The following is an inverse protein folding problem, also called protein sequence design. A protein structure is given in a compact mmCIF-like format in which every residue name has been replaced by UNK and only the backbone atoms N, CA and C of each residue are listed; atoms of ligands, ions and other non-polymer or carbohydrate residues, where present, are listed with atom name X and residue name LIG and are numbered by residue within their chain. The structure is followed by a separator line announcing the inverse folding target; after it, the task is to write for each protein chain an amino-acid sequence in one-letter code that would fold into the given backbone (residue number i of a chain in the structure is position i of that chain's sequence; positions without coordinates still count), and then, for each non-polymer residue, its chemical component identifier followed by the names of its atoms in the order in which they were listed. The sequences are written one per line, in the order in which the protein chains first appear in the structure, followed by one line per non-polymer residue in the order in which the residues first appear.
data_IF_440009610572
#
_entry.id   IF_440009610572
#
_cell.length_a   1.000
_cell.length_b   1.000
_cell.length_c   1.000
_cell.angle_alpha   90.00
_cell.angle_beta   90.00
_cell.angle_gamma   90.00
#
_symmetry.space_group_name_H-M   'P 1'
#
loop_
_entity.id
_entity.type
_entity.pdbx_description
1 polymer ?
#
# COMPACT_ATOMS: atom_id res chain seq x y z
N UNK A 1 7.59 5.30 -34.16
CA UNK A 1 8.52 6.99 -33.88
C UNK A 1 7.94 6.33 -32.26
N UNK A 2 8.29 5.96 -31.56
CA UNK A 2 8.37 6.10 -30.21
C UNK A 2 8.60 7.60 -29.48
N UNK A 3 8.08 8.60 -29.32
CA UNK A 3 8.12 9.75 -28.40
C UNK A 3 9.38 9.08 -27.24
N UNK A 4 10.00 10.44 -27.03
CA UNK A 4 10.97 10.19 -26.13
C UNK A 4 10.30 10.45 -24.45
N UNK A 5 10.22 9.63 -23.55
CA UNK A 5 9.16 9.86 -22.50
C UNK A 5 10.36 9.35 -21.76
N UNK A 6 11.05 10.91 -20.86
CA UNK A 6 12.29 11.10 -19.95
C UNK A 6 11.70 10.06 -18.79
N UNK A 7 10.10 10.23 -18.08
CA UNK A 7 9.46 9.55 -16.90
C UNK A 7 9.78 7.79 -16.97
N UNK A 8 9.43 7.64 -18.51
CA UNK A 8 9.10 6.08 -18.35
C UNK A 8 10.64 5.30 -18.57
N UNK A 9 11.44 6.02 -19.18
CA UNK A 9 12.65 5.94 -19.44
C UNK A 9 13.44 5.64 -17.94
N UNK A 10 13.23 6.62 -17.48
CA UNK A 10 14.09 7.27 -15.67
C UNK A 10 12.74 5.88 -14.83
N UNK A 11 11.81 5.49 -14.70
CA UNK A 11 10.80 5.54 -13.47
C UNK A 11 10.65 3.92 -14.03
N UNK A 12 10.41 3.51 -15.02
CA UNK A 12 9.14 2.61 -15.55
C UNK A 12 9.77 1.36 -15.26
N UNK A 13 11.02 0.52 -14.97
CA UNK A 13 12.14 -0.36 -14.59
C UNK A 13 11.60 -0.55 -12.94
N UNK A 14 11.89 0.50 -12.17
CA UNK A 14 11.83 0.48 -10.81
C UNK A 14 9.85 0.30 -10.65
N UNK A 15 9.55 1.08 -10.95
CA UNK A 15 7.80 0.99 -11.43
C UNK A 15 7.01 -0.72 -11.35
N UNK A 16 7.69 -1.02 -12.85
CA UNK A 16 7.48 -2.43 -12.89
C UNK A 16 8.18 -3.46 -12.04
N UNK A 17 9.37 -3.17 -11.43
CA UNK A 17 9.73 -4.22 -10.67
C UNK A 17 8.84 -4.25 -8.82
N UNK A 18 8.47 -2.82 -8.21
CA UNK A 18 7.23 -2.78 -7.35
C UNK A 18 6.07 -3.74 -7.42
N UNK A 19 5.30 -3.09 -9.06
CA UNK A 19 4.46 -4.03 -8.94
C UNK A 19 4.30 -5.23 -8.84
N UNK A 20 5.46 -5.92 -9.24
CA UNK A 20 6.04 -7.73 -9.46
C UNK A 20 5.98 -8.17 -8.46
N UNK A 21 6.71 -7.13 -7.15
CA UNK A 21 7.10 -7.94 -5.90
C UNK A 21 5.69 -7.85 -5.16
N UNK A 22 5.10 -6.29 -5.10
CA UNK A 22 3.62 -6.36 -4.53
C UNK A 22 2.71 -7.38 -4.91
N UNK A 23 2.75 -8.29 -6.28
CA UNK A 23 1.49 -8.79 -6.18
C UNK A 23 2.62 -10.80 -6.10
N UNK A 24 3.48 -10.52 -5.93
CA UNK A 24 4.52 -11.60 -5.10
C UNK A 24 3.79 -11.53 -3.36
N UNK A 25 3.84 -10.36 -3.16
CA UNK A 25 3.36 -10.29 -1.05
C UNK A 25 1.81 -10.34 -1.56
N UNK A 26 1.37 -10.67 -2.32
CA UNK A 26 -0.20 -10.99 -1.64
C UNK A 26 -0.30 -12.10 -2.01
N UNK A 27 0.36 -13.00 -3.32
CA UNK A 27 0.53 -14.43 -3.54
C UNK A 27 0.85 -14.86 -1.90
N UNK A 28 1.79 -14.62 -1.49
CA UNK A 28 2.28 -15.24 -0.11
C UNK A 28 1.32 -14.84 0.78
N UNK A 29 0.52 -13.43 0.63
CA UNK A 29 -0.43 -13.69 1.55
C UNK A 29 -1.75 -14.36 2.00
N UNK A 30 -2.16 -14.74 0.52
CA UNK A 30 -3.38 -15.82 0.16
C UNK A 30 -3.17 -17.35 0.36
N UNK A 31 -1.42 -17.98 0.60
CA UNK A 31 -1.16 -18.94 0.81
C UNK A 31 -0.80 -19.45 2.17
N UNK A 32 -0.45 -18.13 3.35
CA UNK A 32 -0.52 -18.12 4.63
C UNK A 32 -1.27 -17.60 5.29
N UNK A 33 -2.56 -17.20 4.88
CA UNK A 33 -3.62 -16.93 5.37
C UNK A 33 -3.90 -15.83 6.20
N UNK A 34 -3.31 -14.75 5.42
CA UNK A 34 -3.08 -13.22 5.80
C UNK A 34 -4.67 -12.51 6.00
N UNK A 35 -5.25 -12.59 5.06
CA UNK A 35 -6.71 -12.41 4.96
C UNK A 35 -7.43 -11.57 5.73
N UNK A 36 -7.43 -11.61 7.35
CA UNK A 36 -8.04 -11.24 8.13
C UNK A 36 -7.35 -10.30 8.89
N UNK A 37 -5.80 -9.51 7.97
CA UNK A 37 -5.23 -8.69 8.68
C UNK A 37 -5.08 -7.19 8.03
N UNK A 38 -5.63 -6.60 9.00
CA UNK A 38 -5.92 -4.59 8.53
C UNK A 38 -4.87 -4.66 7.46
N UNK A 39 -3.88 -5.12 7.20
CA UNK A 39 -2.74 -4.21 6.50
C UNK A 39 -3.05 -4.96 5.41
N UNK A 40 -3.36 -6.10 5.65
CA UNK A 40 -3.56 -6.73 3.66
C UNK A 40 -4.74 -5.87 3.15
N UNK A 41 -5.83 -6.42 4.47
CA UNK A 41 -6.89 -5.25 3.97
C UNK A 41 -6.92 -3.73 3.26
N UNK A 42 -6.11 -2.91 3.84
CA UNK A 42 -5.63 -1.54 3.61
C UNK A 42 -4.78 -1.88 2.18
N UNK A 43 -4.11 -2.51 2.13
CA UNK A 43 -3.33 -2.68 0.48
C UNK A 43 -4.08 -2.50 -0.66
N UNK A 44 -5.15 -3.93 0.01
CA UNK A 44 -6.44 -4.34 -1.30
C UNK A 44 -7.05 -2.97 -1.28
N UNK A 45 -7.63 -2.30 -0.62
CA UNK A 45 -8.61 -1.14 -0.43
C UNK A 45 -7.90 -0.03 -1.26
N UNK A 46 -6.44 0.64 -1.19
CA UNK A 46 -5.49 1.23 -1.59
C UNK A 46 -5.18 0.80 -3.51
N UNK A 47 -5.43 -0.14 -4.08
CA UNK A 47 -5.29 -0.89 -5.18
C UNK A 47 -6.29 0.09 -6.33
N UNK A 48 -7.74 0.06 -6.62
CA UNK A 48 -8.49 0.75 -7.06
C UNK A 48 -7.68 2.31 -7.30
N UNK A 49 -7.40 2.66 -6.41
CA UNK A 49 -6.69 4.05 -6.55
C UNK A 49 -5.53 4.77 -7.59
N UNK A 50 -4.83 3.48 -7.88
CA UNK A 50 -4.10 3.26 -9.08
C UNK A 50 -4.71 3.24 -10.49
N UNK A 51 -5.67 2.55 -10.57
CA UNK A 51 -6.40 3.08 -11.80
C UNK A 51 -7.41 3.84 -12.25
N UNK A 52 -7.75 4.86 -10.87
CA UNK A 52 -8.93 5.75 -11.28
C UNK A 52 -8.17 6.86 -12.67
N UNK A 53 -8.99 7.39 -12.91
CA UNK A 53 -8.49 8.78 -13.84
C UNK A 53 -8.06 9.79 -13.05
N UNK A 54 -6.99 10.08 -12.56
CA UNK A 54 -7.19 11.27 -11.15
C UNK A 54 -5.20 11.30 -11.44
N UNK A 55 -5.09 13.12 -10.77
CA UNK A 55 -3.78 14.02 -11.19
C UNK A 55 -2.87 13.40 -9.54
N UNK A 56 -3.59 12.80 -8.92
CA UNK A 56 -3.29 12.82 -7.45
C UNK A 56 -3.07 11.41 -6.84
N UNK A 57 -3.14 10.44 -7.45
CA UNK A 57 -2.40 9.13 -6.96
C UNK A 57 -2.08 8.34 -5.75
N UNK A 58 -0.86 9.37 -5.83
CA UNK A 58 0.02 8.64 -4.81
C UNK A 58 -0.19 9.43 -3.48
N UNK A 59 -0.80 11.05 -3.26
CA UNK A 59 -2.13 11.38 -2.44
C UNK A 59 -2.86 10.61 -2.05
N UNK A 60 -3.44 9.99 -3.10
CA UNK A 60 -4.86 8.82 -2.61
C UNK A 60 -4.70 7.93 -1.70
N UNK A 61 -3.56 7.33 -2.30
CA UNK A 61 -3.44 5.94 -1.70
C UNK A 61 -2.32 6.29 -0.35
N UNK A 62 -1.62 7.43 0.15
CA UNK A 62 -1.51 7.89 1.23
C UNK A 62 -2.52 7.96 2.58
N UNK A 63 -3.29 9.00 1.62
CA UNK A 63 -4.82 9.25 2.74
C UNK A 63 -5.38 8.09 2.43
N UNK A 64 -5.30 7.38 2.06
CA UNK A 64 -6.30 5.86 2.04
C UNK A 64 -5.10 4.70 3.50
N UNK A 65 -4.27 5.17 3.53
CA UNK A 65 -3.56 4.66 4.72
C UNK A 65 -3.15 5.49 5.97
N UNK A 66 -4.07 6.48 5.98
CA UNK A 66 -4.05 7.77 6.83
C UNK A 66 -5.22 7.23 8.04
N UNK A 67 -4.90 7.42 9.05
CA UNK A 67 -6.09 7.41 9.81
C UNK A 67 -6.58 8.57 10.18
N UNK A 68 -8.08 8.61 9.06
CA UNK A 68 -8.37 10.18 9.45
C UNK A 68 -9.23 11.35 10.74
N UNK A 69 -8.96 10.35 11.34
CA UNK A 69 -9.74 10.83 12.88
C UNK A 69 -8.81 12.45 14.02
N UNK A 70 -9.56 13.23 13.59
CA UNK A 70 -8.67 14.45 14.64
C UNK A 70 -8.79 13.88 16.28
N UNK A 71 -9.04 12.79 16.90
CA UNK A 71 -9.43 12.63 17.86
C UNK A 71 -7.85 11.59 18.26
N UNK A 72 -6.95 12.36 18.97
CA UNK A 72 -5.95 11.38 19.47
C UNK A 72 -6.39 10.36 20.05
N UNK A 73 -6.08 9.56 19.37
CA UNK A 73 -6.53 7.82 20.16
C UNK A 73 -6.11 7.82 21.80
N UNK A 74 -7.19 7.21 22.69
CA UNK A 74 -6.99 7.10 23.77
C UNK A 74 -6.08 6.17 24.17
N UNK A 75 -5.92 5.61 23.16
CA UNK A 75 -4.55 4.57 23.78
C UNK A 75 -3.58 4.89 22.79
N UNK A 76 -2.12 5.46 23.48
CA UNK A 76 -1.08 5.44 22.18
C UNK A 76 -0.44 4.03 21.44
N UNK A 77 -1.19 3.29 21.39
CA UNK A 77 -1.08 1.72 20.59
C UNK A 77 -1.83 1.34 19.71
N UNK A 78 -2.07 2.08 19.30
CA UNK A 78 -2.40 2.22 17.76
C UNK A 78 -1.23 1.38 16.88
N UNK A 79 -1.01 0.35 16.59
CA UNK A 79 0.35 -0.35 16.09
C UNK A 79 0.81 0.71 14.68
N UNK A 80 1.50 1.31 14.72
CA UNK A 80 1.73 2.01 13.52
C UNK A 80 1.98 0.74 12.66
N UNK A 81 2.39 0.80 11.06
CA UNK A 81 2.27 -0.20 10.02
C UNK A 81 3.71 -0.75 10.52
N UNK A 82 4.14 -1.79 10.60
CA UNK A 82 4.99 -2.61 11.10
C UNK A 82 5.58 -2.77 12.45
N UNK A 83 4.61 -1.92 13.42
CA UNK A 83 5.09 -2.59 14.81
C UNK A 83 4.68 -4.38 14.89
N UNK A 84 5.73 -5.16 15.60
CA UNK A 84 5.38 -5.79 16.22
C UNK A 84 4.11 -5.95 17.01
N UNK A 85 3.32 -6.61 17.07
CA UNK A 85 2.72 -6.80 18.36
C UNK A 85 3.14 -7.47 19.25
N UNK A 86 2.62 -6.73 20.88
CA UNK A 86 3.65 -6.86 21.73
C UNK A 86 2.90 -8.46 21.93
N UNK A 87 4.12 -10.00 22.36
CA UNK A 87 3.57 -10.76 22.40
C UNK A 87 2.22 -11.25 23.17
N UNK A 88 1.60 -11.60 22.45
CA UNK A 88 1.01 -12.44 22.78
C UNK A 88 1.12 -13.56 24.28
N UNK A 89 1.69 -13.60 25.35
CA UNK A 89 1.53 -14.51 26.25
C UNK A 89 3.32 -15.65 26.12
#
# INVERSE_FOLDING_TARGET
MGGDHPLLDLQFIEARHLLVELAAFLDRCDRHGCTGDFRHRALLDALPLLLEQRTDRAKAVLDAFSDPTDTVASRAAAPVYGAPRPDAD
#
